data_IF_812602898808
#
_entry.id   IF_812602898808
#
_cell.length_a   1.000
_cell.length_b   1.000
_cell.length_c   1.000
_cell.angle_alpha   90.00
_cell.angle_beta   90.00
_cell.angle_gamma   90.00
#
_symmetry.space_group_name_H-M   'P 1'
#
loop_
_entity.id
_entity.type
_entity.pdbx_description
1 polymer ?
#
# COMPACT_ATOMS: atom_id res chain seq x y z
N UNK A 1 -45.59 64.53 65.97
CA UNK A 1 -47.29 64.88 65.13
C UNK A 1 -48.04 63.18 65.19
N UNK A 2 -49.08 63.07 65.86
CA UNK A 2 -50.76 62.03 65.98
C UNK A 2 -49.98 61.00 65.18
N UNK A 3 -50.43 60.12 65.86
CA UNK A 3 -51.72 59.05 66.20
C UNK A 3 -52.45 59.12 65.20
N UNK A 4 -52.46 57.74 64.93
CA UNK A 4 -53.03 56.72 65.90
C UNK A 4 -54.48 55.64 65.32
N UNK A 5 -55.16 54.31 65.54
CA UNK A 5 -56.11 53.88 64.98
C UNK A 5 -55.98 51.89 65.53
N UNK A 6 -56.80 51.73 66.02
CA UNK A 6 -57.42 51.77 66.81
C UNK A 6 -57.65 49.91 67.44
N UNK A 7 -58.12 49.55 68.64
CA UNK A 7 -58.61 48.36 69.21
C UNK A 7 -59.84 47.97 68.91
N UNK A 8 -60.31 46.79 69.16
CA UNK A 8 -61.57 46.06 69.78
C UNK A 8 -61.29 44.91 69.30
N UNK A 9 -62.00 43.76 69.57
CA UNK A 9 -62.06 42.76 70.79
C UNK A 9 -62.24 41.42 71.17
N UNK A 10 -61.77 40.75 71.96
CA UNK A 10 -62.63 39.51 72.39
C UNK A 10 -64.05 39.01 71.65
N UNK A 11 -63.08 37.26 71.79
CA UNK A 11 -64.40 36.41 71.99
C UNK A 11 -63.79 34.94 71.74
N UNK A 12 -64.32 34.51 73.15
CA UNK A 12 -63.64 33.06 73.42
C UNK A 12 -65.23 31.96 72.52
N UNK A 13 -63.80 30.44 72.86
CA UNK A 13 -64.68 29.25 73.23
C UNK A 13 -64.27 28.07 72.14
N UNK A 14 -63.25 27.22 72.30
CA UNK A 14 -63.47 26.02 72.53
C UNK A 14 -62.84 24.58 70.82
N UNK A 15 -62.23 24.34 71.11
CA UNK A 15 -61.64 22.85 70.65
C UNK A 15 -62.21 21.98 69.20
N UNK A 16 -61.67 21.85 68.67
CA UNK A 16 -61.01 19.99 67.42
C UNK A 16 -59.76 20.39 67.04
N UNK A 17 -58.86 19.37 67.43
CA UNK A 17 -58.74 18.02 67.07
C UNK A 17 -58.34 18.11 65.86
N UNK A 18 -56.60 18.29 65.50
CA UNK A 18 -56.22 16.91 64.64
C UNK A 18 -55.06 17.97 63.91
N UNK A 19 -53.68 17.95 64.84
CA UNK A 19 -52.61 18.50 63.96
C UNK A 19 -51.96 17.06 63.73
N UNK A 20 -51.77 16.60 62.65
CA UNK A 20 -50.84 15.54 61.89
C UNK A 20 -49.11 16.37 62.22
N UNK A 21 -48.93 16.17 63.42
CA UNK A 21 -47.19 16.15 63.63
C UNK A 21 -46.69 14.96 63.20
N UNK A 22 -46.60 14.81 61.64
CA UNK A 22 -45.43 13.83 61.01
C UNK A 22 -44.33 13.95 61.65
N UNK A 23 -43.50 13.94 62.54
CA UNK A 23 -42.27 13.70 63.12
C UNK A 23 -41.37 12.81 62.30
N UNK A 24 -41.36 13.07 60.89
CA UNK A 24 -39.97 12.34 60.38
C UNK A 24 -38.48 12.39 60.95
N UNK A 25 -38.03 11.08 61.40
CA UNK A 25 -36.55 11.47 61.94
C UNK A 25 -35.79 11.32 60.73
N UNK A 26 -35.72 12.38 60.27
CA UNK A 26 -34.77 12.43 59.06
C UNK A 26 -33.40 12.27 59.64
N UNK A 27 -32.57 10.98 59.69
CA UNK A 27 -31.31 10.22 59.76
C UNK A 27 -30.41 11.13 58.88
N UNK A 28 -30.03 11.69 59.22
CA UNK A 28 -28.90 12.45 58.94
C UNK A 28 -27.85 11.55 58.60
N UNK A 29 -27.31 10.81 57.45
CA UNK A 29 -26.32 9.82 57.50
C UNK A 29 -24.96 10.91 57.15
N UNK A 30 -23.63 10.11 57.43
CA UNK A 30 -22.78 10.68 56.94
C UNK A 30 -22.95 10.87 55.08
N UNK A 31 -22.66 12.46 55.08
CA UNK A 31 -22.95 12.45 53.09
C UNK A 31 -21.43 11.19 52.93
N UNK A 32 -22.56 10.27 51.58
CA UNK A 32 -21.74 9.61 50.81
C UNK A 32 -20.62 10.14 49.64
N UNK A 33 -19.54 10.35 50.07
CA UNK A 33 -18.76 11.14 49.16
C UNK A 33 -19.61 10.05 47.41
N UNK A 34 -19.20 11.36 46.38
CA UNK A 34 -19.79 10.80 45.20
C UNK A 34 -18.75 9.64 44.67
N UNK A 35 -19.53 8.57 44.56
CA UNK A 35 -18.80 7.61 43.57
C UNK A 35 -18.05 8.08 42.95
N UNK A 36 -16.72 8.02 43.02
CA UNK A 36 -15.22 8.56 41.90
C UNK A 36 -15.56 8.00 40.57
N UNK A 37 -16.33 8.90 39.94
CA UNK A 37 -16.60 8.45 38.74
C UNK A 37 -15.74 8.59 37.34
N UNK A 38 -14.49 8.49 38.33
CA UNK A 38 -12.83 9.16 37.62
C UNK A 38 -12.97 7.88 36.57
N UNK A 39 -12.93 8.38 34.99
CA UNK A 39 -12.52 6.32 34.34
C UNK A 39 -11.32 5.65 34.37
N UNK A 40 -11.29 4.90 33.59
CA UNK A 40 -10.17 4.17 33.40
C UNK A 40 -8.91 4.55 32.21
N UNK A 41 -7.84 5.02 32.55
CA UNK A 41 -7.33 5.63 31.46
C UNK A 41 -7.08 4.48 30.26
N UNK A 42 -6.99 5.64 29.11
CA UNK A 42 -6.97 4.78 28.08
C UNK A 42 -5.26 4.37 28.02
N UNK A 43 -5.53 3.16 26.93
CA UNK A 43 -4.12 2.14 26.87
C UNK A 43 -3.92 1.87 25.48
N UNK A 44 -5.44 2.53 24.89
CA UNK A 44 -4.76 1.84 23.02
C UNK A 44 -5.21 3.39 22.37
N UNK A 45 -4.34 4.26 22.74
CA UNK A 45 -4.06 5.28 21.80
C UNK A 45 -3.12 5.15 20.59
N UNK A 46 -3.61 5.20 19.18
CA UNK A 46 -2.80 4.60 18.16
C UNK A 46 -3.27 6.05 17.46
N UNK A 47 -2.14 6.05 16.55
CA UNK A 47 -1.88 7.36 15.17
C UNK A 47 -2.27 6.43 13.92
N UNK A 48 -2.39 7.09 12.43
CA UNK A 48 -2.23 7.11 11.27
C UNK A 48 -1.53 8.09 10.53
N UNK A 49 -0.41 8.21 10.06
CA UNK A 49 -0.12 9.39 9.20
C UNK A 49 -0.42 9.27 7.80
N UNK A 50 -0.96 10.07 7.43
CA UNK A 50 -1.01 10.47 5.62
C UNK A 50 -0.25 11.99 5.01
N UNK A 51 -0.78 12.20 3.73
CA UNK A 51 0.21 13.31 3.35
C UNK A 51 -0.49 14.90 3.62
N UNK A 52 -1.83 14.57 4.67
CA UNK A 52 -2.42 15.37 4.87
C UNK A 52 -2.16 15.93 6.46
N UNK A 53 -1.96 14.65 7.36
CA UNK A 53 -1.52 15.40 8.54
C UNK A 53 -1.20 13.96 9.65
N UNK A 54 -2.03 13.77 10.88
CA UNK A 54 -1.92 12.77 11.49
C UNK A 54 -3.49 12.42 11.92
N UNK A 55 -3.84 11.60 12.01
CA UNK A 55 -5.36 10.95 12.86
C UNK A 55 -4.96 9.97 13.97
N UNK A 56 -5.41 10.49 14.93
CA UNK A 56 -5.13 9.88 16.56
C UNK A 56 -6.74 9.23 16.86
N UNK A 57 -6.60 8.31 17.21
CA UNK A 57 -7.86 7.21 17.96
C UNK A 57 -7.65 6.47 18.95
N UNK A 58 -8.72 5.88 19.63
CA UNK A 58 -8.84 5.31 21.10
C UNK A 58 -10.04 4.88 21.48
N UNK A 59 -10.28 3.97 22.41
CA UNK A 59 -11.21 3.32 22.53
C UNK A 59 -12.02 4.73 23.98
N UNK A 60 -13.42 4.47 23.81
CA UNK A 60 -14.10 5.03 25.22
C UNK A 60 -13.83 4.13 26.36
N UNK A 61 -13.21 4.79 27.38
CA UNK A 61 -13.16 3.95 29.08
C UNK A 61 -14.99 3.62 28.89
N UNK A 62 -15.13 2.12 29.32
CA UNK A 62 -16.25 1.73 29.74
C UNK A 62 -16.79 1.68 31.35
N UNK A 63 -15.75 1.61 32.15
CA UNK A 63 -15.54 1.18 33.58
C UNK A 63 -14.85 2.52 34.04
N UNK A 64 -15.43 3.04 35.10
CA UNK A 64 -14.39 3.70 36.29
C UNK A 64 -13.16 3.00 36.66
N UNK A 65 -12.15 3.35 37.62
CA UNK A 65 -11.06 3.11 38.37
C UNK A 65 -11.19 2.00 39.46
N UNK A 66 -12.91 1.96 40.00
CA UNK A 66 -13.33 1.36 40.44
C UNK A 66 -14.20 0.07 40.01
N UNK A 67 -14.16 0.11 38.65
CA UNK A 67 -15.17 -1.03 38.00
C UNK A 67 -16.46 -0.98 37.74
N UNK A 68 -16.87 0.19 38.21
CA UNK A 68 -17.81 1.13 37.74
C UNK A 68 -18.70 0.83 36.36
N UNK A 69 -19.58 0.76 35.64
CA UNK A 69 -19.93 1.14 34.71
C UNK A 69 -19.98 2.40 34.42
N UNK A 70 -19.57 2.76 33.26
CA UNK A 70 -19.42 4.31 32.59
C UNK A 70 -19.94 4.48 31.62
N UNK A 71 -21.65 5.78 31.77
CA UNK A 71 -22.42 5.25 30.50
C UNK A 71 -21.98 6.74 29.94
N UNK A 72 -21.51 7.39 30.17
CA UNK A 72 -20.64 8.61 29.47
C UNK A 72 -19.61 9.16 29.98
N UNK A 73 -19.18 10.26 28.12
CA UNK A 73 -17.97 10.91 28.35
C UNK A 73 -18.02 12.25 28.53
N UNK A 74 -17.69 13.43 28.92
CA UNK A 74 -18.36 14.46 28.99
C UNK A 74 -17.09 15.28 27.91
N UNK A 75 -15.70 14.89 28.13
CA UNK A 75 -15.12 15.37 26.83
C UNK A 75 -13.68 14.44 26.91
N UNK A 76 -12.60 14.98 25.77
CA UNK A 76 -11.30 14.22 26.34
C UNK A 76 -10.38 15.34 25.95
N UNK A 77 -9.67 15.64 26.81
CA UNK A 77 -7.98 16.35 27.13
C UNK A 77 -7.37 15.70 26.01
N UNK A 78 -6.74 15.99 24.90
CA UNK A 78 -5.93 15.47 23.86
C UNK A 78 -4.87 17.02 24.02
N UNK A 79 -3.33 16.15 24.84
CA UNK A 79 -2.39 16.70 25.13
C UNK A 79 -1.38 16.61 24.07
N UNK A 80 -0.95 17.94 23.34
CA UNK A 80 0.28 18.07 22.46
C UNK A 80 1.52 18.57 22.77
N UNK A 81 2.83 17.83 22.87
CA UNK A 81 4.13 18.50 22.72
C UNK A 81 4.13 18.26 21.51
N UNK A 82 5.47 19.63 21.65
CA UNK A 82 5.91 19.73 19.73
C UNK A 82 8.07 20.09 20.38
N UNK A 83 8.44 19.31 19.75
CA UNK A 83 9.91 19.54 19.83
C UNK A 83 10.57 19.11 18.62
N UNK A 84 11.78 20.04 18.36
CA UNK A 84 12.31 20.32 17.20
C UNK A 84 13.40 18.98 16.93
N UNK A 85 13.51 18.15 16.00
CA UNK A 85 14.15 17.22 15.96
C UNK A 85 15.89 17.63 16.63
N UNK A 86 16.78 18.07 15.91
CA UNK A 86 17.46 18.70 16.83
C UNK A 86 17.62 18.99 18.32
N UNK A 87 16.63 19.16 19.17
CA UNK A 87 16.26 19.41 20.08
C UNK A 87 15.82 18.15 21.35
N UNK A 88 15.35 17.06 20.21
CA UNK A 88 15.10 15.36 20.57
C UNK A 88 16.27 15.04 22.10
N UNK A 89 16.02 14.69 23.10
CA UNK A 89 16.89 14.10 23.64
C UNK A 89 15.83 12.93 24.41
N UNK A 90 16.17 11.65 25.01
CA UNK A 90 15.68 10.66 25.53
C UNK A 90 15.16 10.54 26.99
N UNK A 91 16.04 11.40 27.80
CA UNK A 91 15.97 11.27 29.07
C UNK A 91 15.15 13.00 29.43
N UNK A 92 14.87 13.71 28.57
CA UNK A 92 14.11 14.74 29.16
C UNK A 92 12.56 14.61 29.17
N UNK A 93 12.11 15.76 30.31
CA UNK A 93 10.67 15.41 29.97
C UNK A 93 9.81 16.02 28.89
N UNK A 94 8.72 15.69 28.62
CA UNK A 94 7.85 15.62 27.24
C UNK A 94 7.10 17.11 27.66
N UNK A 95 7.28 18.36 26.92
CA UNK A 95 6.92 19.45 26.94
C UNK A 95 5.76 19.13 26.17
N UNK A 96 4.79 18.62 27.31
CA UNK A 96 2.99 18.81 26.80
C UNK A 96 2.57 19.92 27.50
N UNK A 97 1.67 20.79 26.10
CA UNK A 97 1.25 22.21 26.28
C UNK A 97 -0.06 21.88 27.07
N UNK A 98 -0.99 23.24 26.68
CA UNK A 98 -2.31 23.04 27.52
C UNK A 98 -3.36 21.95 25.93
N UNK A 99 -4.08 21.13 27.13
CA UNK A 99 -4.28 20.26 26.18
C UNK A 99 -5.91 21.08 24.82
N UNK A 100 -6.00 20.74 24.13
CA UNK A 100 -7.50 20.44 23.27
C UNK A 100 -8.17 19.61 24.04
N UNK A 101 -9.46 20.39 23.87
CA UNK A 101 -10.84 19.52 24.16
C UNK A 101 -11.65 19.21 23.12
N UNK A 102 -11.30 17.68 22.96
CA UNK A 102 -12.43 16.84 22.14
C UNK A 102 -14.01 16.22 22.74
N UNK A 103 -15.14 16.53 22.36
CA UNK A 103 -15.98 16.58 22.91
C UNK A 103 -16.50 14.52 22.73
N UNK A 104 -17.35 14.67 24.20
CA UNK A 104 -17.05 13.16 24.42
C UNK A 104 -18.46 12.77 24.09
N UNK A 105 -19.25 11.44 24.71
CA UNK A 105 -20.56 10.78 24.08
C UNK A 105 -20.71 10.11 25.03
N UNK A 106 -21.42 8.72 24.94
CA UNK A 106 -22.16 7.57 25.28
C UNK A 106 -20.60 6.65 24.65
N UNK A 107 -20.42 6.27 25.76
CA UNK A 107 -19.22 5.14 25.76
C UNK A 107 -19.51 3.74 25.30
N UNK A 108 -20.91 3.58 24.82
CA UNK A 108 -21.20 2.22 23.84
C UNK A 108 -22.21 2.78 22.82
N UNK A 109 -21.69 2.33 21.36
CA UNK A 109 -22.50 2.56 20.82
C UNK A 109 -22.82 0.90 19.55
N UNK A 110 -24.61 0.60 19.40
CA UNK A 110 -24.80 -0.81 18.85
C UNK A 110 -23.84 -1.76 19.63
N UNK A 111 -23.52 -2.01 20.87
CA UNK A 111 -23.79 -2.68 22.18
C UNK A 111 -22.10 -2.79 21.83
N UNK A 112 -21.05 -2.22 21.46
CA UNK A 112 -19.63 -1.92 20.92
C UNK A 112 -19.27 -0.62 21.98
N UNK A 113 -18.12 -1.12 22.49
CA UNK A 113 -17.50 0.36 22.89
C UNK A 113 -17.48 1.43 21.66
N UNK A 114 -17.39 2.42 22.03
CA UNK A 114 -17.03 3.22 21.26
C UNK A 114 -15.73 3.91 20.68
N UNK A 115 -15.44 4.37 19.16
CA UNK A 115 -14.05 4.83 19.52
C UNK A 115 -14.24 6.44 19.53
N UNK A 116 -12.68 7.25 19.45
CA UNK A 116 -12.72 8.26 19.52
C UNK A 116 -12.05 8.60 18.41
N UNK A 117 -11.96 9.71 17.60
CA UNK A 117 -10.85 10.32 16.19
C UNK A 117 -10.41 11.64 16.70
N UNK A 118 -9.31 12.04 16.69
CA UNK A 118 -9.05 13.31 16.50
C UNK A 118 -7.85 13.46 14.97
N UNK A 119 -8.13 14.33 14.12
CA UNK A 119 -7.50 14.76 13.03
C UNK A 119 -6.37 15.92 13.31
N UNK A 120 -5.42 16.39 13.11
CA UNK A 120 -4.61 17.69 12.62
C UNK A 120 -3.71 17.73 11.75
N UNK A 121 -3.93 18.73 10.91
CA UNK A 121 -2.92 19.17 9.61
C UNK A 121 -1.99 20.05 9.61
N UNK A 122 -2.72 21.16 10.78
CA UNK A 122 -1.49 21.79 11.39
C UNK A 122 0.10 21.44 12.19
N UNK A 123 0.76 20.47 11.28
CA UNK A 123 2.13 20.00 11.57
C UNK A 123 3.11 20.83 10.89
N UNK A 124 4.40 20.95 11.55
CA UNK A 124 5.92 21.61 11.14
C UNK A 124 6.63 20.65 11.02
N UNK A 125 7.18 20.87 9.65
CA UNK A 125 8.52 19.80 9.31
C UNK A 125 9.51 19.83 10.07
N UNK A 126 10.36 18.68 10.00
CA UNK A 126 11.72 18.78 11.09
C UNK A 126 11.43 18.76 12.81
N UNK A 127 9.73 18.41 13.38
CA UNK A 127 9.50 18.37 14.67
C UNK A 127 8.84 16.87 14.78
N UNK A 128 9.38 16.34 16.14
CA UNK A 128 8.22 14.79 16.48
C UNK A 128 7.69 16.00 17.76
N UNK A 129 6.52 14.95 17.41
CA UNK A 129 4.99 14.97 18.17
C UNK A 129 4.88 14.26 19.08
N UNK A 130 4.22 14.71 20.39
CA UNK A 130 3.92 13.47 21.33
C UNK A 130 2.66 14.07 21.72
N UNK A 131 1.82 13.10 21.80
CA UNK A 131 0.33 12.79 22.04
C UNK A 131 -0.46 12.20 23.62
N UNK A 132 -1.03 12.16 24.31
CA UNK A 132 -1.50 11.76 25.31
C UNK A 132 -3.07 12.24 25.05
N UNK A 133 -3.78 11.56 26.04
CA UNK A 133 -5.50 11.71 26.01
C UNK A 133 -5.75 11.68 27.38
N UNK A 134 -6.77 12.48 27.97
CA UNK A 134 -7.39 12.19 29.22
C UNK A 134 -9.07 12.17 28.90
N UNK A 135 -9.63 11.34 29.68
CA UNK A 135 -10.81 11.37 29.54
C UNK A 135 -11.26 12.40 30.69
N UNK A 136 -12.16 12.84 30.56
CA UNK A 136 -12.87 13.68 31.46
C UNK A 136 -14.61 13.60 31.78
N UNK A 137 -15.46 12.99 33.10
CA UNK A 137 -16.93 13.19 32.54
C UNK A 137 -17.39 13.96 33.68
N UNK A 138 -16.23 14.87 34.34
CA UNK A 138 -17.19 16.17 34.90
C UNK A 138 -15.94 16.79 35.01
N UNK A 139 -15.58 18.47 35.85
CA UNK A 139 -14.50 19.40 35.93
C UNK A 139 -13.85 18.47 37.13
N UNK A 140 -14.13 17.82 38.12
CA UNK A 140 -13.18 17.37 38.86
C UNK A 140 -12.73 16.09 38.36
N UNK A 141 -13.26 15.65 37.51
CA UNK A 141 -13.09 13.92 37.29
C UNK A 141 -12.30 13.67 35.89
N UNK A 142 -11.20 13.96 35.98
CA UNK A 142 -10.16 13.48 34.88
C UNK A 142 -9.31 11.52 34.73
N UNK A 143 -9.40 10.99 34.02
CA UNK A 143 -8.59 9.77 34.18
C UNK A 143 -6.85 9.83 34.21
N UNK A 144 -6.34 9.50 34.81
CA UNK A 144 -4.95 9.20 34.16
C UNK A 144 -4.46 9.60 33.08
N UNK A 145 -3.11 9.63 32.43
CA UNK A 145 -2.65 9.47 31.76
C UNK A 145 -2.70 8.65 30.08
N UNK A 146 -3.58 8.60 29.13
CA UNK A 146 -2.75 7.08 28.06
C UNK A 146 -1.42 6.97 28.11
N UNK A 147 -1.39 6.07 27.45
CA UNK A 147 -0.08 5.61 26.94
C UNK A 147 0.20 6.85 25.79
N UNK A 148 1.35 7.49 25.73
CA UNK A 148 1.98 8.16 24.99
C UNK A 148 2.56 7.77 23.53
N UNK A 149 1.84 8.33 22.43
CA UNK A 149 2.54 8.34 20.96
C UNK A 149 3.34 8.99 20.43
N UNK A 150 3.93 8.74 19.90
CA UNK A 150 5.06 10.08 19.17
C UNK A 150 5.39 9.78 17.81
N UNK A 151 5.54 10.53 16.93
CA UNK A 151 5.93 10.57 15.39
C UNK A 151 6.64 11.82 15.07
N UNK A 152 7.61 11.31 13.96
CA UNK A 152 7.82 12.42 13.40
C UNK A 152 7.10 13.02 12.24
N UNK A 153 7.12 14.31 11.89
CA UNK A 153 6.41 15.18 11.35
C UNK A 153 7.47 15.68 10.03
N UNK A 154 7.79 15.19 8.44
CA UNK A 154 8.44 15.89 7.83
C UNK A 154 7.25 15.82 6.43
N UNK A 155 8.22 16.88 5.77
CA UNK A 155 7.26 16.67 4.31
C UNK A 155 7.23 15.84 3.41
N UNK A 156 6.51 15.11 2.53
CA UNK A 156 6.39 13.81 2.01
C UNK A 156 7.40 14.12 0.58
N UNK A 157 8.20 12.63 -0.24
CA UNK A 157 8.63 13.37 -1.28
C UNK A 157 8.07 13.08 -2.24
N UNK A 158 7.74 13.40 -3.69
CA UNK A 158 7.27 13.34 -4.49
C UNK A 158 6.94 12.24 -5.44
N UNK A 159 5.89 11.89 -5.83
CA UNK A 159 5.63 10.68 -6.65
C UNK A 159 7.29 10.38 -7.89
N UNK A 160 7.68 9.23 -7.94
CA UNK A 160 8.86 9.22 -9.06
C UNK A 160 7.86 9.71 -10.44
N UNK A 161 8.56 10.32 -10.77
CA UNK A 161 8.64 10.23 -12.62
C UNK A 161 8.57 9.50 -13.49
N UNK A 162 8.12 9.54 -14.58
CA UNK A 162 9.08 8.91 -15.75
C UNK A 162 9.01 7.50 -15.66
N UNK A 163 8.73 6.57 -14.90
CA UNK A 163 8.64 5.16 -15.02
C UNK A 163 8.23 4.70 -16.12
N UNK A 164 8.88 3.91 -16.74
CA UNK A 164 9.19 3.40 -18.15
C UNK A 164 9.12 1.73 -17.80
N UNK A 165 9.41 0.58 -18.51
CA UNK A 165 9.08 -0.90 -18.46
C UNK A 165 10.04 -1.07 -20.23
N UNK A 166 10.36 -1.62 -19.78
CA UNK A 166 11.05 -2.48 -21.08
C UNK A 166 10.82 -3.91 -20.81
N UNK A 167 10.54 -4.43 -21.74
CA UNK A 167 9.88 -6.41 -21.78
C UNK A 167 10.76 -6.89 -22.66
N UNK A 168 11.30 -8.23 -21.94
CA UNK A 168 12.46 -8.97 -22.43
C UNK A 168 11.36 -10.49 -21.85
N UNK A 169 12.24 -11.82 -22.97
CA UNK A 169 12.08 -12.75 -22.63
C UNK A 169 11.50 -13.21 -21.12
N UNK A 170 10.41 -13.44 -20.66
CA UNK A 170 10.64 -13.91 -19.22
C UNK A 170 11.23 -12.61 -18.16
N UNK A 171 11.08 -11.27 -18.60
CA UNK A 171 11.71 -10.26 -17.37
C UNK A 171 10.86 -9.06 -18.10
N UNK A 172 10.61 -8.05 -17.10
CA UNK A 172 10.50 -6.88 -16.95
C UNK A 172 11.54 -6.14 -16.91
N UNK A 173 12.12 -5.13 -17.22
CA UNK A 173 13.08 -4.44 -16.28
C UNK A 173 12.30 -2.82 -16.60
N UNK A 174 12.60 -2.18 -15.08
CA UNK A 174 11.92 -0.98 -14.62
C UNK A 174 13.28 -0.13 -14.45
N UNK A 175 12.49 1.21 -15.25
CA UNK A 175 13.74 2.25 -15.20
C UNK A 175 12.55 3.69 -14.37
N UNK A 176 12.99 4.78 -13.53
CA UNK A 176 12.38 6.02 -13.11
C UNK A 176 13.38 7.07 -13.08
N UNK A 177 12.50 8.43 -12.94
CA UNK A 177 13.65 9.32 -12.56
C UNK A 177 14.14 9.66 -11.34
N UNK A 178 14.91 10.04 -10.81
CA UNK A 178 15.43 10.03 -9.48
C UNK A 178 14.25 10.79 -8.49
N UNK A 179 13.83 11.18 -7.66
CA UNK A 179 13.04 11.79 -6.79
C UNK A 179 14.07 12.88 -5.95
N UNK A 180 13.92 14.26 -6.49
CA UNK A 180 14.70 15.57 -6.01
C UNK A 180 13.84 16.64 -5.00
N UNK A 181 12.51 16.60 -4.80
CA UNK A 181 11.78 17.31 -4.48
C UNK A 181 10.62 16.80 -3.10
N UNK A 182 10.29 18.01 -2.70
CA UNK A 182 9.01 17.43 -1.72
C UNK A 182 8.10 18.06 -1.95
N UNK A 183 6.93 17.60 -2.06
CA UNK A 183 5.44 17.96 -1.94
C UNK A 183 5.29 19.79 -2.08
N UNK A 184 6.24 20.41 -1.48
CA UNK A 184 6.13 22.21 -1.77
C UNK A 184 7.02 22.65 -2.45
N UNK A 185 7.68 21.47 -3.22
CA UNK A 185 8.94 22.14 -4.45
C UNK A 185 10.35 21.99 -3.69
N UNK A 186 10.33 21.99 -2.56
CA UNK A 186 12.16 21.80 -1.77
C UNK A 186 12.71 21.33 -2.11
N UNK A 187 13.75 21.08 -2.14
CA UNK A 187 14.70 20.45 -2.31
C UNK A 187 14.73 19.18 -1.36
N UNK A 188 14.50 17.69 -1.64
CA UNK A 188 14.94 16.91 -0.82
C UNK A 188 16.16 16.62 0.23
N UNK A 189 16.15 16.75 1.21
CA UNK A 189 17.25 16.71 2.74
C UNK A 189 17.18 14.95 3.17
N UNK A 190 18.31 13.86 2.56
CA UNK A 190 18.04 13.05 2.79
C UNK A 190 18.46 11.53 1.80
N UNK A 191 18.08 10.96 2.63
CA UNK A 191 18.38 9.35 1.32
C UNK A 191 16.99 9.05 0.85
N UNK A 192 16.68 8.62 -0.25
CA UNK A 192 15.76 8.14 -0.97
C UNK A 192 15.95 6.78 -1.30
N UNK A 193 14.81 6.11 -0.98
CA UNK A 193 14.17 4.45 -1.70
C UNK A 193 12.95 4.68 -2.13
N UNK A 194 12.92 3.62 -3.00
CA UNK A 194 11.90 3.09 -3.30
C UNK A 194 11.13 2.16 -3.29
N UNK A 195 10.15 1.74 -3.30
CA UNK A 195 9.31 0.87 -2.73
C UNK A 195 8.52 0.41 -3.87
N UNK A 196 8.86 -0.99 -4.58
CA UNK A 196 7.96 -0.80 -6.08
C UNK A 196 6.70 -1.67 -5.45
N UNK A 197 5.61 -1.80 -6.41
CA UNK A 197 4.49 -2.30 -6.21
C UNK A 197 4.22 -3.47 -7.60
N UNK A 198 3.82 -4.42 -7.67
CA UNK A 198 3.38 -5.33 -8.72
C UNK A 198 1.36 -5.69 -8.16
N UNK A 199 0.73 -5.61 -9.55
CA UNK A 199 -0.46 -6.43 -9.27
C UNK A 199 -0.35 -7.27 -10.78
N UNK A 200 -0.67 -8.93 -10.63
CA UNK A 200 -0.64 -9.81 -11.48
C UNK A 200 -2.07 -9.30 -12.42
N UNK A 201 -1.76 -9.24 -13.21
CA UNK A 201 -3.77 -9.04 -14.39
C UNK A 201 -4.75 -8.66 -13.51
N UNK A 202 -4.37 -7.29 -13.11
CA UNK A 202 -5.38 -6.17 -12.61
C UNK A 202 -5.23 -6.58 -11.11
N UNK A 203 -5.33 -7.50 -10.39
CA UNK A 203 -5.25 -7.33 -8.67
C UNK A 203 -5.11 -6.41 -8.13
N UNK A 204 -5.08 -6.55 -6.84
CA UNK A 204 -4.11 -5.70 -5.79
C UNK A 204 -3.03 -5.63 -5.88
N UNK A 205 -2.67 -4.37 -5.82
CA UNK A 205 -1.09 -4.15 -5.98
C UNK A 205 -0.35 -4.94 -4.56
N UNK A 206 0.58 -5.72 -4.92
CA UNK A 206 1.85 -5.89 -3.67
C UNK A 206 2.89 -5.49 -3.43
N UNK A 207 3.97 -5.31 -2.87
CA UNK A 207 5.11 -4.93 -2.70
C UNK A 207 6.06 -5.95 -3.26
N UNK A 208 6.89 -5.27 -4.07
CA UNK A 208 7.78 -6.13 -5.03
C UNK A 208 9.19 -6.33 -4.43
N UNK A 209 9.26 -6.87 -3.50
CA UNK A 209 10.65 -6.67 -2.57
C UNK A 209 10.40 -5.67 -1.82
N UNK A 210 12.13 -5.33 -1.07
CA UNK A 210 12.14 -4.58 -0.29
C UNK A 210 12.71 -2.77 -1.40
N UNK A 211 12.40 -1.99 -0.56
CA UNK A 211 12.81 -0.77 -0.83
C UNK A 211 13.84 -0.45 -1.31
N UNK A 212 14.39 0.45 -2.81
CA UNK A 212 15.67 0.13 -3.64
C UNK A 212 16.44 1.40 -3.70
N UNK A 213 17.73 2.00 -2.85
CA UNK A 213 18.03 3.38 -3.39
C UNK A 213 18.52 3.48 -4.86
N UNK A 214 18.20 2.69 -5.97
CA UNK A 214 18.18 2.85 -6.92
C UNK A 214 16.94 2.96 -7.89
N UNK A 215 17.45 3.90 -9.03
CA UNK A 215 16.42 4.20 -9.78
C UNK A 215 15.63 3.15 -10.84
N UNK A 216 16.48 1.86 -11.06
CA UNK A 216 16.25 0.52 -11.82
C UNK A 216 15.89 -0.80 -11.32
N UNK A 217 15.02 -1.21 -11.64
CA UNK A 217 14.83 -2.72 -11.19
C UNK A 217 14.15 -3.39 -11.99
N UNK A 218 15.01 -4.93 -12.06
CA UNK A 218 14.66 -6.07 -13.20
C UNK A 218 13.83 -7.22 -12.34
N UNK A 219 12.73 -7.22 -12.86
CA UNK A 219 11.27 -8.27 -12.26
C UNK A 219 11.81 -9.39 -13.46
N UNK A 220 12.03 -10.88 -12.39
CA UNK A 220 12.51 -11.92 -13.34
C UNK A 220 11.28 -13.33 -12.82
N UNK A 221 10.42 -12.16 -12.56
CA UNK A 221 9.07 -13.58 -11.76
C UNK A 221 7.78 -13.41 -12.25
N UNK A 222 8.50 -12.90 -13.68
CA UNK A 222 6.61 -12.80 -14.66
C UNK A 222 6.71 -13.31 -15.76
N UNK A 223 6.29 -14.38 -16.51
CA UNK A 223 5.90 -14.88 -17.26
C UNK A 223 5.56 -14.20 -18.51
N UNK A 224 5.68 -14.79 -19.57
CA UNK A 224 5.03 -14.12 -21.10
C UNK A 224 4.01 -14.54 -21.41
N UNK A 225 3.41 -13.39 -22.12
CA UNK A 225 1.71 -13.50 -22.34
C UNK A 225 1.03 -12.78 -21.46
N UNK A 226 1.67 -12.83 -19.45
CA UNK A 226 0.59 -12.07 -19.14
C UNK A 226 1.22 -10.68 -18.79
N UNK A 227 -0.14 -10.11 -18.49
CA UNK A 227 -0.11 -8.76 -17.79
C UNK A 227 0.58 -8.11 -16.79
N UNK A 228 1.15 -7.41 -16.30
CA UNK A 228 1.33 -6.85 -14.89
C UNK A 228 1.25 -5.36 -15.42
N UNK A 229 1.05 -4.95 -14.08
CA UNK A 229 0.81 -2.94 -13.87
C UNK A 229 2.24 -2.95 -12.71
N UNK A 230 2.97 -2.39 -12.85
CA UNK A 230 3.76 -1.84 -11.72
C UNK A 230 3.68 -0.03 -11.49
N UNK A 231 3.84 0.05 -10.46
CA UNK A 231 4.27 1.40 -9.57
C UNK A 231 5.53 1.68 -8.85
N UNK A 232 5.28 2.88 -8.20
CA UNK A 232 6.63 3.18 -7.53
C UNK A 232 6.37 3.89 -6.41
N UNK A 233 6.45 3.69 -5.25
CA UNK A 233 6.65 5.08 -4.10
C UNK A 233 7.85 5.26 -3.78
N UNK A 234 8.48 6.70 -3.29
CA UNK A 234 9.41 7.24 -2.82
C UNK A 234 8.94 6.77 -1.65
N UNK A 235 10.20 6.72 -0.86
CA UNK A 235 10.24 6.56 0.78
C UNK A 235 11.66 8.10 1.02
N UNK A 236 11.54 9.16 2.18
CA UNK A 236 12.76 9.63 2.54
C UNK A 236 12.92 9.01 3.69
N UNK A 237 14.47 8.89 4.08
CA UNK A 237 14.90 8.66 5.01
C UNK A 237 15.14 9.90 5.51
N UNK A 238 14.17 10.18 6.76
CA UNK A 238 14.94 11.47 7.28
C UNK A 238 15.09 11.85 8.89
N UNK A 239 16.86 11.32 8.92
CA UNK A 239 17.29 11.29 10.21
C UNK A 239 16.89 10.28 10.91
N UNK A 240 16.93 8.97 9.82
CA UNK A 240 16.60 7.57 10.48
C UNK A 240 15.55 7.35 10.91
N UNK A 241 14.52 8.31 10.20
CA UNK A 241 12.72 8.13 10.40
C UNK A 241 12.58 8.54 8.71
N UNK A 242 11.39 6.96 8.71
CA UNK A 242 10.87 6.35 7.14
C UNK A 242 9.95 7.67 7.18
N UNK A 243 9.67 8.29 5.72
CA UNK A 243 8.51 9.05 5.54
C UNK A 243 7.97 8.71 4.13
N UNK A 244 7.22 8.28 4.05
CA UNK A 244 6.48 7.93 3.00
C UNK A 244 5.85 8.71 1.75
N UNK A 245 6.35 8.51 0.63
CA UNK A 245 6.00 9.52 -0.22
C UNK A 245 4.93 9.24 -1.17
N UNK A 246 4.71 9.74 -2.03
CA UNK A 246 3.80 9.67 -3.87
C UNK A 246 4.06 8.74 -3.96
N UNK A 247 2.96 8.34 -4.89
CA UNK A 247 3.38 7.07 -5.46
C UNK A 247 2.97 7.40 -7.42
N UNK A 248 3.93 6.39 -8.07
CA UNK A 248 3.65 6.96 -9.14
C UNK A 248 2.46 6.44 -10.14
N UNK A 249 1.98 7.47 -10.95
CA UNK A 249 1.22 6.37 -12.13
C UNK A 249 1.45 4.69 -12.16
N UNK A 250 0.13 3.88 -12.59
CA UNK A 250 0.69 2.55 -12.84
C UNK A 250 1.06 2.52 -14.28
N UNK A 251 1.81 1.90 -14.65
CA UNK A 251 2.36 1.37 -16.17
C UNK A 251 1.91 -0.14 -16.16
N UNK A 252 1.24 -0.30 -17.13
CA UNK A 252 1.55 -2.00 -18.05
C UNK A 252 2.65 -2.63 -18.58
N UNK A 253 2.91 -3.67 -18.23
CA UNK A 253 3.71 -4.63 -18.94
C UNK A 253 3.83 -5.75 -19.17
N UNK A 254 3.47 -6.26 -20.42
CA UNK A 254 3.88 -8.04 -20.76
C UNK A 254 4.64 -8.67 -21.84
N UNK A 255 5.82 -9.27 -20.60
CA UNK A 255 6.68 -10.16 -21.78
C UNK A 255 6.32 -10.80 -22.34
N UNK A 256 6.97 -10.86 -23.38
CA UNK A 256 7.29 -11.81 -24.42
C UNK A 256 7.80 -12.72 -25.18
N UNK A 257 7.60 -13.68 -25.62
CA UNK A 257 8.77 -14.39 -25.90
C UNK A 257 9.51 -13.76 -27.02
N UNK A 258 10.89 -13.75 -27.03
CA UNK A 258 12.04 -13.36 -27.67
C UNK A 258 13.20 -14.63 -28.15
N UNK A 259 12.49 -15.01 -27.70
CA UNK A 259 14.29 -16.61 -27.77
C UNK A 259 14.08 -17.43 -28.62
N UNK A 260 14.31 -17.37 -29.88
CA UNK A 260 14.08 -18.39 -31.09
C UNK A 260 14.59 -20.09 -30.41
N UNK A 261 13.72 -20.65 -30.78
CA UNK A 261 14.19 -22.38 -30.89
C UNK A 261 15.90 -22.61 -31.56
N UNK A 262 16.35 -23.40 -31.16
CA UNK A 262 17.87 -24.11 -31.70
C UNK A 262 17.45 -24.24 -32.92
N UNK A 263 18.66 -24.30 -34.05
CA UNK A 263 18.45 -24.45 -35.10
C UNK A 263 18.32 -25.93 -35.51
N UNK A 264 17.44 -26.64 -36.60
CA UNK A 264 16.98 -27.74 -36.65
C UNK A 264 18.59 -28.48 -37.18
N UNK A 265 19.08 -29.96 -36.83
CA UNK A 265 20.12 -30.60 -37.22
C UNK A 265 19.80 -31.90 -37.96
N UNK A 266 20.86 -32.53 -38.38
CA UNK A 266 20.54 -33.74 -38.93
C UNK A 266 19.79 -33.56 -40.36
N UNK A 267 20.07 -32.01 -41.13
CA UNK A 267 19.70 -32.07 -42.16
C UNK A 267 20.20 -33.01 -43.10
N UNK A 268 19.24 -33.39 -43.96
CA UNK A 268 19.71 -34.57 -45.69
C UNK A 268 18.72 -34.13 -46.61
N UNK A 269 19.29 -33.66 -47.44
CA UNK A 269 19.15 -34.08 -49.15
C UNK A 269 18.65 -35.18 -49.75
N UNK A 270 18.27 -35.90 -50.38
CA UNK A 270 18.29 -37.17 -51.10
C UNK A 270 17.20 -36.81 -52.42
N UNK A 271 17.72 -36.90 -53.32
CA UNK A 271 16.57 -36.90 -54.84
C UNK A 271 15.80 -38.10 -55.04
N UNK A 272 15.01 -37.88 -55.29
CA UNK A 272 13.88 -38.79 -55.71
C UNK A 272 13.37 -38.62 -56.91
N UNK A 273 12.39 -39.38 -57.55
CA UNK A 273 11.61 -39.22 -58.47
C UNK A 273 10.68 -37.94 -58.72
N UNK A 274 10.00 -37.58 -57.37
CA UNK A 274 8.90 -36.40 -56.86
C UNK A 274 10.04 -35.35 -56.93
N UNK A 275 10.98 -35.23 -56.48
CA UNK A 275 12.05 -33.79 -56.81
C UNK A 275 12.91 -33.88 -55.81
N UNK A 276 13.15 -33.37 -54.87
CA UNK A 276 14.34 -33.18 -53.68
C UNK A 276 13.69 -33.06 -52.50
N UNK A 277 13.71 -34.56 -51.75
CA UNK A 277 12.90 -34.86 -50.62
C UNK A 277 14.73 -34.21 -49.36
N UNK A 278 14.07 -33.55 -48.60
CA UNK A 278 14.95 -32.95 -47.65
C UNK A 278 13.99 -33.27 -46.41
N UNK A 279 14.66 -34.06 -45.26
CA UNK A 279 14.64 -34.11 -43.58
C UNK A 279 15.72 -33.43 -42.83
N UNK A 280 14.74 -33.68 -41.67
CA UNK A 280 15.66 -33.23 -40.70
C UNK A 280 15.70 -33.91 -39.24
N UNK A 281 16.12 -34.30 -37.83
CA UNK A 281 15.69 -34.33 -36.86
C UNK A 281 14.23 -33.05 -36.25
N UNK A 282 13.42 -33.78 -36.20
CA UNK A 282 12.62 -32.57 -35.47
C UNK A 282 13.29 -32.17 -33.97
N UNK A 283 13.10 -30.32 -33.90
CA UNK A 283 13.56 -30.05 -32.91
C UNK A 283 12.30 -30.28 -31.59
N UNK A 284 12.90 -29.50 -30.63
CA UNK A 284 12.09 -30.10 -29.06
C UNK A 284 10.96 -29.25 -28.90
N UNK A 285 10.16 -29.22 -27.83
CA UNK A 285 9.04 -29.03 -27.75
C UNK A 285 7.98 -27.53 -28.00
N UNK A 286 8.48 -26.92 -27.63
CA UNK A 286 8.35 -25.36 -28.02
C UNK A 286 8.45 -25.05 -29.54
N UNK A 287 8.83 -25.69 -30.80
CA UNK A 287 8.61 -25.89 -32.29
C UNK A 287 6.96 -25.68 -32.45
N UNK A 288 6.74 -24.78 -33.17
CA UNK A 288 5.49 -24.75 -34.28
C UNK A 288 5.72 -24.92 -35.65
N UNK A 289 7.03 -25.24 -36.47
CA UNK A 289 6.88 -25.30 -37.68
C UNK A 289 8.74 -25.36 -37.72
N UNK A 290 8.62 -25.18 -39.52
CA UNK A 290 9.78 -25.13 -40.24
C UNK A 290 9.91 -24.18 -41.21
N UNK A 291 11.20 -23.41 -41.38
CA UNK A 291 10.88 -22.99 -42.87
C UNK A 291 11.83 -23.67 -43.71
N UNK A 292 11.77 -23.69 -45.08
CA UNK A 292 12.14 -24.62 -45.46
C UNK A 292 13.36 -23.68 -46.88
N UNK A 293 14.31 -23.58 -46.52
CA UNK A 293 15.06 -23.02 -48.14
C UNK A 293 15.96 -23.23 -48.53
N UNK A 294 15.67 -23.08 -50.07
CA UNK A 294 16.44 -23.46 -51.40
C UNK A 294 17.67 -22.38 -51.60
N UNK A 295 19.04 -22.50 -51.56
CA UNK A 295 19.67 -21.59 -51.93
C UNK A 295 20.66 -22.42 -53.46
N UNK A 296 20.80 -21.37 -54.83
CA UNK A 296 21.51 -22.34 -55.62
C UNK A 296 22.75 -22.10 -55.38
N UNK A 297 24.15 -22.92 -56.28
CA UNK A 297 25.25 -22.23 -56.04
C UNK A 297 25.96 -20.86 -56.51
N UNK A 298 25.21 -20.06 -57.40
CA UNK A 298 25.30 -18.87 -58.11
C UNK A 298 24.45 -17.18 -57.28
N UNK A 299 23.55 -18.08 -56.67
CA UNK A 299 22.72 -17.15 -55.40
C UNK A 299 23.91 -17.01 -53.98
N UNK A 300 23.78 -15.67 -53.68
CA UNK A 300 24.21 -15.25 -52.07
C UNK A 300 23.07 -15.50 -51.26
N UNK A 301 22.71 -15.81 -51.09
CA UNK A 301 21.04 -15.76 -50.33
C UNK A 301 20.31 -16.60 -50.26
N UNK A 302 19.66 -17.78 -49.70
CA UNK A 302 19.14 -18.61 -49.74
C UNK A 302 17.18 -18.02 -50.14
N UNK A 303 15.97 -18.53 -50.74
CA UNK A 303 14.69 -18.73 -51.18
C UNK A 303 14.43 -19.56 -50.29
N UNK A 304 13.00 -18.80 -49.31
CA UNK A 304 12.19 -19.57 -48.91
C UNK A 304 11.73 -20.29 -49.75
N UNK A 305 11.48 -21.56 -49.79
CA UNK A 305 10.32 -22.64 -50.93
C UNK A 305 9.31 -22.87 -50.08
N UNK A 306 9.05 -23.15 -49.03
CA UNK A 306 7.82 -23.73 -47.99
C UNK A 306 7.75 -23.77 -46.69
N UNK A 307 7.07 -23.80 -46.07
CA UNK A 307 7.20 -24.12 -44.36
C UNK A 307 6.67 -25.33 -43.94
N UNK A 308 6.11 -25.84 -43.15
CA UNK A 308 5.94 -27.49 -42.83
C UNK A 308 5.91 -26.78 -40.84
N UNK A 309 4.63 -27.61 -40.45
CA UNK A 309 4.15 -27.89 -39.15
C UNK A 309 4.75 -28.38 -38.37
N UNK A 310 5.03 -28.98 -37.21
CA UNK A 310 5.21 -29.47 -36.51
C UNK A 310 4.45 -30.65 -36.02
N UNK A 311 4.15 -31.74 -36.05
CA UNK A 311 5.72 -32.51 -35.65
C UNK A 311 6.36 -32.64 -37.05
N UNK A 312 5.54 -33.09 -38.60
CA UNK A 312 6.45 -32.97 -39.48
C UNK A 312 7.75 -32.64 -39.70
N UNK A 313 9.13 -33.28 -40.06
CA UNK A 313 10.43 -33.01 -40.50
C UNK A 313 10.54 -33.34 -41.38
N UNK A 314 9.93 -32.97 -42.75
CA UNK A 314 9.98 -33.49 -44.37
C UNK A 314 9.15 -32.29 -44.75
N UNK A 315 10.11 -32.01 -46.44
CA UNK A 315 9.76 -31.51 -47.11
C UNK A 315 9.99 -32.09 -48.36
N UNK A 316 9.40 -31.72 -49.94
CA UNK A 316 10.02 -32.16 -50.41
C UNK A 316 9.47 -30.78 -51.78
N UNK A 317 10.46 -30.52 -52.46
CA UNK A 317 11.04 -29.53 -53.23
C UNK A 317 10.50 -30.48 -54.62
N UNK A 318 10.08 -30.39 -55.09
CA UNK A 318 8.87 -30.86 -56.30
C UNK A 318 9.48 -30.37 -57.30
N UNK A 319 9.99 -29.21 -57.31
CA UNK A 319 10.84 -28.65 -59.22
C UNK A 319 11.77 -27.56 -58.81
N UNK A 320 12.96 -28.50 -58.34
CA UNK A 320 14.47 -27.98 -58.08
C UNK A 320 15.00 -27.80 -59.15
N UNK A 321 15.80 -26.78 -59.35
CA UNK A 321 16.36 -26.36 -60.03
C UNK A 321 17.44 -27.47 -61.15
N UNK A 322 17.05 -28.05 -62.50
CA UNK A 322 17.34 -28.34 -63.06
C UNK A 322 19.35 -28.62 -64.01
N UNK A 323 19.98 -27.61 -63.33
CA UNK A 323 21.06 -27.39 -63.83
C UNK A 323 21.86 -26.92 -62.64
N UNK A 324 21.50 -26.32 -61.69
CA UNK A 324 22.43 -25.64 -60.54
C UNK A 324 22.48 -26.14 -59.18
N UNK A 325 22.89 -26.70 -58.97
CA UNK A 325 23.50 -27.25 -57.61
C UNK A 325 22.54 -26.83 -56.62
N UNK A 326 21.89 -27.29 -55.56
CA UNK A 326 21.26 -26.81 -54.61
C UNK A 326 21.36 -26.97 -53.34
N UNK A 327 21.60 -26.10 -52.45
CA UNK A 327 21.66 -25.78 -51.42
C UNK A 327 20.67 -26.12 -50.17
N UNK A 328 19.91 -26.50 -49.13
CA UNK A 328 19.01 -26.80 -48.38
C UNK A 328 19.42 -26.25 -47.27
N UNK A 329 18.75 -25.83 -46.31
CA UNK A 329 18.95 -25.39 -44.81
C UNK A 329 17.18 -24.91 -43.91
N UNK A 330 17.45 -25.33 -42.80
CA UNK A 330 16.04 -25.17 -42.22
C UNK A 330 15.85 -24.13 -41.03
N UNK A 331 15.15 -23.28 -40.76
CA UNK A 331 14.74 -22.50 -39.58
C UNK A 331 13.57 -23.36 -38.43
N UNK A 332 13.78 -23.37 -37.32
CA UNK A 332 13.30 -23.71 -36.61
C UNK A 332 11.99 -22.56 -36.41
N UNK A 333 10.73 -22.27 -35.98
CA UNK A 333 10.20 -21.49 -35.54
C UNK A 333 8.82 -21.59 -34.20
N UNK A 334 9.28 -21.11 -33.15
CA UNK A 334 8.36 -21.25 -32.01
C UNK A 334 6.85 -21.29 -31.89
N UNK A 335 6.20 -21.24 -30.64
CA UNK A 335 4.78 -20.65 -30.79
C UNK A 335 4.61 -19.57 -30.35
N UNK A 336 5.30 -18.44 -30.17
CA UNK A 336 5.25 -17.31 -30.10
C UNK A 336 4.47 -16.00 -30.70
N UNK A 337 4.06 -14.72 -30.82
CA UNK A 337 3.56 -14.38 -31.88
C UNK A 337 4.30 -12.62 -31.44
N UNK A 338 4.97 -12.30 -32.42
CA UNK A 338 5.25 -13.33 -33.96
C UNK A 338 6.01 -14.22 -33.85
N UNK A 339 6.00 -15.44 -34.30
CA UNK A 339 6.93 -16.85 -34.03
C UNK A 339 8.44 -15.77 -34.05
N UNK A 340 9.52 -16.87 -33.34
CA UNK A 340 10.44 -16.63 -33.01
C UNK A 340 11.57 -17.34 -34.42
N UNK A 341 12.09 -17.04 -34.94
CA UNK A 341 12.72 -17.70 -36.00
C UNK A 341 14.07 -18.09 -35.77
N UNK A 342 14.51 -19.48 -35.75
CA UNK A 342 16.14 -19.70 -35.14
C UNK A 342 17.03 -19.56 -36.33
N UNK A 343 18.44 -19.52 -36.22
CA UNK A 343 19.40 -19.23 -37.14
C UNK A 343 18.95 -20.45 -38.19
N UNK A 344 19.86 -20.61 -39.48
CA UNK A 344 19.79 -21.63 -40.20
C UNK A 344 20.57 -22.74 -40.09
N UNK A 345 19.38 -23.45 -40.16
CA UNK A 345 20.63 -25.34 -39.94
C UNK A 345 22.18 -25.16 -40.53
N UNK A 346 22.83 -26.49 -40.53
CA UNK A 346 23.81 -26.61 -41.56
C UNK A 346 22.94 -26.88 -42.95
N UNK A 347 23.60 -26.29 -44.13
CA UNK A 347 22.92 -26.57 -45.32
C UNK A 347 23.76 -28.10 -45.85
N UNK A 348 22.21 -28.68 -45.74
CA UNK A 348 22.41 -29.90 -47.16
C UNK A 348 22.54 -29.81 -48.73
N UNK A 349 23.06 -30.76 -49.11
CA UNK A 349 23.20 -30.32 -50.50
C UNK A 349 22.92 -31.98 -51.36
N UNK A 350 22.18 -32.32 -52.78
CA UNK A 350 21.75 -33.82 -52.91
C UNK A 350 23.50 -34.59 -53.30
N UNK A 351 23.44 -35.40 -52.92
CA UNK A 351 25.14 -36.26 -53.32
C UNK A 351 24.39 -37.05 -54.27
#
# INVERSE_FOLDING_TARGET
MKSGYCARRAGTIFLLVTVLVAGGCGFKTDPVPPASIVPVPIDDLRYNIDDKGVELNWTYPVKTVRGTDLVDISAFDVYRAVVALDEVCDTCPIPFGEPLEVPGGETIEAKKPRTAVYQTSLLRPGHKYFFKVRSRNSWWAASGDSNIVSFVWALPPVAPSGLNAEVADSRVTLNWQPVTSLVDGSAVEGDISYQLFRSDEGKEFEPLGEALATTRFSDSRVSNGRTYFYRVQSLLDYQGHEVTGGVSEAISAAPVDQTPPPPPVGVAAVQTDDGVKIVWEPADEDVAGYRVYRRMAEQRQPELIGEVAAPYSLYVDAQPPATARSYYSITALDQATPPNESDFSREATTR
#
